data_IF_062011841650
#
_entry.id   IF_062011841650
#
_cell.length_a   1.000
_cell.length_b   1.000
_cell.length_c   1.000
_cell.angle_alpha   90.00
_cell.angle_beta   90.00
_cell.angle_gamma   90.00
#
_symmetry.space_group_name_H-M   'P 1'
#
loop_
_entity.id
_entity.type
_entity.pdbx_description
1 polymer ?
#
# COMPACT_ATOMS: atom_id res chain seq x y z
N UNK A 1 52.42 -0.43 -79.67
CA UNK A 1 52.37 -0.50 -78.47
C UNK A 1 50.88 0.00 -77.84
N UNK A 2 50.54 -0.96 -77.19
CA UNK A 2 49.06 -0.21 -77.02
C UNK A 2 48.95 -0.27 -75.62
N UNK A 3 48.21 0.96 -75.03
CA UNK A 3 48.14 1.71 -74.26
C UNK A 3 46.49 0.61 -73.41
N UNK A 4 47.08 0.23 -72.27
CA UNK A 4 45.78 -0.46 -71.51
C UNK A 4 45.41 0.60 -70.42
N UNK A 5 43.70 1.09 -70.28
CA UNK A 5 43.49 1.85 -69.90
C UNK A 5 42.63 0.68 -68.69
N UNK A 6 43.09 0.83 -67.50
CA UNK A 6 42.15 0.27 -66.34
C UNK A 6 41.19 1.19 -65.92
N UNK A 7 39.60 0.97 -65.74
CA UNK A 7 38.65 1.23 -65.48
C UNK A 7 38.35 0.76 -64.00
N UNK A 8 38.69 1.27 -62.94
CA UNK A 8 38.65 1.36 -61.67
C UNK A 8 36.85 1.79 -61.37
N UNK A 9 35.81 0.92 -61.60
CA UNK A 9 33.92 0.89 -61.02
C UNK A 9 34.68 0.89 -59.07
N UNK A 10 34.16 2.37 -58.80
CA UNK A 10 34.11 2.22 -57.44
C UNK A 10 33.06 2.01 -57.20
N UNK A 11 32.01 0.97 -56.70
CA UNK A 11 31.29 0.78 -56.14
C UNK A 11 30.81 1.04 -54.70
N UNK A 12 30.38 2.09 -54.53
CA UNK A 12 29.64 2.35 -53.15
C UNK A 12 28.03 1.40 -52.89
N UNK A 13 28.58 0.97 -51.64
CA UNK A 13 27.96 0.19 -51.28
C UNK A 13 27.07 1.04 -50.20
N UNK A 14 26.02 1.09 -50.64
CA UNK A 14 24.87 2.31 -49.36
C UNK A 14 24.59 1.51 -49.20
N UNK A 15 24.50 1.38 -47.73
CA UNK A 15 24.21 0.61 -46.73
C UNK A 15 23.36 1.27 -45.65
N UNK A 16 22.10 1.13 -46.29
CA UNK A 16 21.04 1.42 -45.53
C UNK A 16 20.95 0.94 -43.96
N UNK A 17 21.33 1.20 -43.28
CA UNK A 17 20.66 1.50 -41.86
C UNK A 17 19.02 1.29 -42.35
N UNK A 18 18.44 -0.15 -42.13
CA UNK A 18 17.21 0.02 -41.57
C UNK A 18 17.16 -0.12 -40.22
N UNK A 19 16.52 1.57 -40.02
CA UNK A 19 16.47 1.81 -38.59
C UNK A 19 15.07 1.29 -38.35
N UNK A 20 15.13 0.25 -37.95
CA UNK A 20 13.72 -1.12 -37.37
C UNK A 20 13.28 -0.08 -36.47
N UNK A 21 12.02 -0.14 -36.44
CA UNK A 21 11.10 1.03 -35.84
C UNK A 21 11.78 0.12 -34.51
N UNK A 22 12.07 1.07 -33.32
CA UNK A 22 12.22 0.76 -31.93
C UNK A 22 10.46 0.82 -31.40
N UNK A 23 9.85 -0.95 -31.22
CA UNK A 23 8.47 -0.89 -30.93
C UNK A 23 8.56 -0.35 -29.45
N UNK A 24 7.90 0.68 -29.12
CA UNK A 24 7.43 0.80 -27.57
C UNK A 24 7.76 -0.09 -26.51
N UNK A 25 8.24 -0.56 -25.77
CA UNK A 25 8.24 -1.88 -24.69
C UNK A 25 7.18 -1.83 -23.73
N UNK A 26 6.32 -2.54 -24.16
CA UNK A 26 5.18 -2.79 -23.22
C UNK A 26 5.43 -3.78 -21.82
N UNK A 27 4.72 -2.96 -20.47
CA UNK A 27 5.07 -3.92 -19.62
C UNK A 27 3.31 -3.49 -19.13
N UNK A 28 3.35 -4.83 -18.36
CA UNK A 28 1.70 -4.93 -17.55
C UNK A 28 2.28 -5.37 -16.24
N UNK A 29 1.18 -4.06 -15.76
CA UNK A 29 1.04 -4.28 -14.05
C UNK A 29 -0.31 -4.62 -13.75
N UNK A 30 0.05 -5.30 -12.70
CA UNK A 30 -1.57 -5.21 -11.85
C UNK A 30 -1.20 -4.59 -10.24
N UNK A 31 -2.35 -4.11 -10.48
CA UNK A 31 -3.23 -3.58 -9.32
C UNK A 31 -3.92 -3.94 -8.52
N UNK A 32 -3.60 -4.50 -7.40
CA UNK A 32 -4.66 -4.80 -6.17
C UNK A 32 -5.16 -3.99 -5.60
N UNK A 33 -5.95 -3.03 -4.64
CA UNK A 33 -6.50 -2.55 -3.65
C UNK A 33 -6.80 -3.49 -2.59
N UNK A 34 -7.23 -2.79 -1.57
CA UNK A 34 -7.40 -3.58 -0.46
C UNK A 34 -8.73 -3.26 -0.12
N UNK A 35 -9.58 -2.40 -0.12
CA UNK A 35 -11.01 -2.06 0.07
C UNK A 35 -11.13 -0.76 -0.66
N UNK A 36 -12.61 -0.48 -0.90
CA UNK A 36 -12.95 0.65 -1.68
C UNK A 36 -13.09 2.02 -0.82
N UNK A 37 -11.74 2.48 -0.51
CA UNK A 37 -11.51 3.41 0.53
C UNK A 37 -10.97 4.95 -0.10
N UNK A 38 -11.61 6.21 0.02
CA UNK A 38 -11.20 7.41 -0.57
C UNK A 38 -9.58 7.68 -0.54
N UNK A 39 -9.04 7.72 0.59
CA UNK A 39 -7.65 7.82 0.42
C UNK A 39 -6.43 6.61 -0.57
N UNK A 40 -7.11 5.36 -0.11
CA UNK A 40 -6.45 4.22 -0.96
C UNK A 40 -7.21 4.29 -2.21
N UNK A 41 -7.84 4.62 -2.95
CA UNK A 41 -8.21 5.08 -4.44
C UNK A 41 -7.79 6.14 -4.53
N UNK A 42 -7.49 6.90 -4.13
CA UNK A 42 -6.57 8.38 -4.49
C UNK A 42 -5.10 7.65 -4.60
N UNK A 43 -4.96 6.42 -3.85
CA UNK A 43 -3.24 6.36 -4.25
C UNK A 43 -3.10 5.51 -5.49
N UNK A 44 -4.34 4.52 -5.64
CA UNK A 44 -4.68 3.95 -6.90
C UNK A 44 -4.86 4.90 -8.48
N UNK A 45 -4.98 6.05 -8.16
CA UNK A 45 -5.58 7.05 -8.95
C UNK A 45 -3.85 7.81 -9.38
N UNK A 46 -3.70 8.43 -8.51
CA UNK A 46 -2.16 9.04 -8.33
C UNK A 46 -0.92 7.94 -9.36
N UNK A 47 -1.25 6.57 -8.88
CA UNK A 47 -0.10 5.72 -9.41
C UNK A 47 -0.25 5.62 -11.20
N UNK A 48 -2.06 4.99 -11.46
CA UNK A 48 -2.02 5.37 -12.69
C UNK A 48 -1.87 6.18 -13.72
N UNK A 49 -2.22 7.92 -13.12
CA UNK A 49 -1.15 9.17 -13.95
C UNK A 49 -0.42 9.22 -14.23
N UNK A 50 0.40 8.39 -12.63
CA UNK A 50 2.20 8.71 -12.79
C UNK A 50 2.30 7.69 -13.95
N UNK A 51 2.25 6.33 -14.09
CA UNK A 51 2.44 5.38 -15.19
C UNK A 51 1.96 6.09 -16.47
N UNK A 52 1.26 6.63 -16.67
CA UNK A 52 0.85 7.53 -17.78
C UNK A 52 1.83 8.30 -18.09
N UNK A 53 2.18 8.97 -17.48
CA UNK A 53 3.13 9.83 -17.65
C UNK A 53 4.30 9.61 -18.15
N UNK A 54 4.63 8.84 -17.13
CA UNK A 54 6.43 8.15 -17.45
C UNK A 54 6.07 7.50 -18.84
N UNK A 55 4.69 6.55 -19.16
CA UNK A 55 5.07 6.24 -20.62
C UNK A 55 5.62 7.04 -21.66
N UNK A 56 4.59 8.65 -21.40
CA UNK A 56 5.02 9.76 -22.21
C UNK A 56 6.21 9.85 -22.09
N UNK A 57 7.36 10.03 -21.11
CA UNK A 57 8.65 10.57 -20.75
C UNK A 57 9.33 9.41 -21.44
N UNK A 58 9.26 8.05 -21.37
CA UNK A 58 10.36 7.25 -21.65
C UNK A 58 9.87 6.37 -22.92
N UNK A 59 8.86 7.36 -23.72
CA UNK A 59 8.37 6.20 -24.65
C UNK A 59 7.73 4.73 -24.49
N UNK A 60 7.12 4.52 -23.46
CA UNK A 60 6.98 2.98 -23.00
C UNK A 60 5.53 2.85 -22.71
N UNK A 61 4.96 1.33 -22.65
CA UNK A 61 3.32 1.24 -23.18
C UNK A 61 3.16 0.34 -21.50
N UNK A 62 2.16 1.29 -20.60
CA UNK A 62 2.45 0.24 -19.51
C UNK A 62 0.61 -0.40 -20.07
N UNK A 63 0.44 -1.38 -19.94
CA UNK A 63 -0.67 -2.06 -19.78
C UNK A 63 -1.24 -2.57 -18.30
N UNK A 64 -2.00 -1.73 -17.53
CA UNK A 64 -2.83 -1.68 -16.68
C UNK A 64 -3.95 -2.44 -16.00
N UNK A 65 -3.77 -3.65 -15.46
CA UNK A 65 -5.32 -4.20 -14.76
C UNK A 65 -5.21 -4.04 -13.66
N UNK A 66 -6.38 -3.60 -13.10
CA UNK A 66 -6.39 -3.09 -11.49
C UNK A 66 -7.71 -3.76 -11.49
N UNK A 67 -8.01 -4.13 -10.02
CA UNK A 67 -8.87 -4.92 -9.50
C UNK A 67 -9.12 -4.36 -7.65
N UNK A 68 -10.15 -4.54 -6.82
CA UNK A 68 -10.48 -4.03 -5.58
C UNK A 68 -10.67 -5.53 -5.01
N UNK A 69 -9.82 -5.92 -3.75
CA UNK A 69 -10.79 -7.00 -3.45
C UNK A 69 -11.69 -7.13 -2.58
N UNK A 70 -11.94 -6.17 -1.95
CA UNK A 70 -13.24 -5.61 -0.71
C UNK A 70 -13.46 -6.45 0.25
N UNK A 71 -11.62 -5.79 1.09
CA UNK A 71 -11.12 -6.91 1.66
C UNK A 71 -11.43 -8.42 1.90
N UNK A 72 -11.96 -8.74 1.23
CA UNK A 72 -12.07 -10.74 0.80
C UNK A 72 -10.84 -10.76 0.53
N UNK A 73 -10.43 -12.23 1.34
CA UNK A 73 -9.02 -13.00 1.08
C UNK A 73 -8.94 -13.85 -0.50
N UNK A 74 -10.35 -14.32 -0.17
CA UNK A 74 -10.69 -15.39 -2.05
C UNK A 74 -10.44 -14.47 -2.79
N UNK A 75 -11.30 -13.04 -2.81
CA UNK A 75 -11.33 -12.41 -4.11
C UNK A 75 -9.80 -12.00 -4.37
N UNK A 76 -9.13 -12.12 -3.23
CA UNK A 76 -7.39 -11.13 -3.46
C UNK A 76 -6.57 -12.16 -4.01
N UNK A 77 -7.05 -13.40 -3.62
CA UNK A 77 -6.32 -14.62 -3.73
C UNK A 77 -6.69 -14.80 -5.29
N UNK A 78 -7.66 -14.76 -5.91
CA UNK A 78 -8.23 -14.81 -6.82
C UNK A 78 -7.57 -13.66 -7.82
N UNK A 79 -7.70 -12.38 -7.68
CA UNK A 79 -6.45 -11.11 -8.34
C UNK A 79 -5.10 -11.47 -8.31
N UNK A 80 -4.65 -11.88 -7.60
CA UNK A 80 -3.17 -11.78 -7.58
C UNK A 80 -3.09 -13.50 -8.26
N UNK A 81 -3.67 -14.44 -8.38
CA UNK A 81 -3.39 -15.61 -9.70
C UNK A 81 -3.59 -15.40 -10.62
N UNK A 82 -4.84 -14.03 -11.02
CA UNK A 82 -4.71 -13.59 -12.47
C UNK A 82 -3.52 -12.74 -12.95
N UNK A 83 -2.93 -12.25 -11.97
CA UNK A 83 -2.17 -11.40 -12.22
C UNK A 83 -1.02 -12.00 -13.09
N UNK A 84 -0.71 -13.24 -12.04
CA UNK A 84 0.57 -14.66 -12.25
C UNK A 84 0.01 -15.50 -13.72
N UNK A 85 -1.24 -15.75 -13.99
CA UNK A 85 -1.54 -16.08 -15.21
C UNK A 85 -1.07 -15.07 -16.26
N UNK A 86 -1.71 -14.12 -16.11
CA UNK A 86 -1.09 -12.87 -17.15
C UNK A 86 0.04 -12.31 -17.56
N UNK A 87 1.29 -13.47 -16.68
CA UNK A 87 2.62 -12.90 -16.28
C UNK A 87 3.07 -11.13 -16.68
N UNK A 88 2.25 -10.87 -15.46
CA UNK A 88 2.62 -9.12 -15.03
C UNK A 88 3.83 -9.11 -14.95
N UNK A 89 4.65 -7.62 -15.04
CA UNK A 89 6.07 -7.49 -15.05
C UNK A 89 6.50 -6.51 -13.84
N UNK A 90 5.13 -6.14 -12.98
CA UNK A 90 5.26 -6.12 -11.82
C UNK A 90 3.71 -5.88 -11.36
N UNK A 91 3.88 -5.94 -9.95
CA UNK A 91 2.77 -6.14 -9.25
C UNK A 91 2.90 -4.65 -8.04
N UNK A 92 1.21 -4.30 -7.85
CA UNK A 92 1.39 -3.16 -7.20
C UNK A 92 0.27 -3.73 -5.97
N UNK A 93 0.90 -3.94 -4.74
CA UNK A 93 -0.11 -4.22 -3.18
C UNK A 93 -0.64 -2.89 -2.73
N UNK A 94 -2.04 -2.55 -2.73
CA UNK A 94 -2.25 -1.56 -2.06
C UNK A 94 -2.94 -1.81 -0.65
N UNK A 95 -2.25 -1.58 0.43
CA UNK A 95 -2.35 -1.91 1.90
C UNK A 95 -1.36 -2.96 2.16
N UNK A 96 -1.47 -3.30 3.28
CA UNK A 96 -0.73 -4.71 3.99
C UNK A 96 -0.72 -5.57 3.68
N UNK A 97 -2.60 -6.11 4.07
CA UNK A 97 -2.47 -7.38 3.71
C UNK A 97 -2.51 -7.89 1.66
N UNK A 98 -2.12 -7.09 0.92
CA UNK A 98 -2.46 -7.26 -0.12
C UNK A 98 -0.97 -7.11 -0.68
N UNK A 99 0.06 -6.25 0.21
CA UNK A 99 0.97 -6.30 -0.05
C UNK A 99 2.02 -7.66 0.50
N UNK A 100 1.49 -8.26 1.57
CA UNK A 100 1.83 -9.85 2.15
C UNK A 100 1.84 -11.27 1.27
N UNK A 101 0.28 -10.54 0.78
CA UNK A 101 0.24 -11.93 -0.03
C UNK A 101 0.54 -11.88 -1.47
N UNK A 102 0.87 -10.80 -2.39
CA UNK A 102 1.73 -10.77 -3.61
C UNK A 102 2.94 -11.07 -3.16
N UNK A 103 3.92 -10.52 -1.84
CA UNK A 103 5.32 -10.93 -1.36
C UNK A 103 5.16 -12.79 -1.56
N UNK A 104 4.34 -13.06 -0.62
CA UNK A 104 4.08 -14.67 -0.74
C UNK A 104 3.74 -15.31 -2.15
N UNK A 105 2.79 -14.78 -2.75
CA UNK A 105 2.91 -15.17 -4.36
C UNK A 105 4.03 -15.40 -4.94
N UNK A 106 4.73 -14.38 -5.06
CA UNK A 106 5.82 -13.73 -6.11
C UNK A 106 7.30 -14.97 -5.50
N UNK A 107 7.49 -15.03 -4.09
CA UNK A 107 8.24 -15.82 -3.81
C UNK A 107 9.18 -16.77 -4.50
N UNK A 108 10.33 -17.05 -4.98
CA UNK A 108 11.14 -17.93 -5.58
C UNK A 108 10.87 -17.15 -7.71
N UNK A 109 10.18 -16.25 -7.59
CA UNK A 109 9.96 -15.43 -8.78
C UNK A 109 10.82 -14.36 -9.24
N UNK A 110 10.68 -13.90 -10.45
CA UNK A 110 11.58 -12.41 -10.77
C UNK A 110 10.62 -11.80 -10.68
N UNK A 111 9.82 -11.95 -10.65
CA UNK A 111 8.42 -10.60 -10.59
C UNK A 111 8.52 -9.86 -9.07
N UNK A 112 8.93 -8.53 -9.56
CA UNK A 112 8.90 -6.89 -8.77
C UNK A 112 7.56 -6.98 -8.11
N UNK A 113 7.48 -6.90 -6.79
CA UNK A 113 6.12 -6.25 -5.88
C UNK A 113 6.60 -4.81 -5.28
N UNK A 114 5.42 -3.97 -5.31
CA UNK A 114 6.16 -2.32 -5.15
C UNK A 114 4.38 -2.77 -4.25
N UNK A 115 4.68 -1.93 -3.05
CA UNK A 115 3.23 -1.87 -2.04
C UNK A 115 3.72 -0.38 -2.04
N UNK A 116 2.32 -0.03 -1.50
CA UNK A 116 1.61 1.51 -1.05
C UNK A 116 0.69 1.44 0.68
N UNK A 117 0.82 2.35 1.11
CA UNK A 117 0.04 2.37 2.33
C UNK A 117 0.56 1.22 3.17
N UNK A 118 1.38 1.04 3.64
CA UNK A 118 1.79 -0.06 4.30
C UNK A 118 1.95 0.69 5.91
N UNK A 119 1.69 0.46 6.80
CA UNK A 119 2.27 1.07 8.14
C UNK A 119 3.53 0.90 8.82
N UNK A 120 3.65 -0.71 9.03
CA UNK A 120 5.29 -1.09 9.14
C UNK A 120 5.44 -2.41 8.30
N UNK A 121 6.27 -2.04 6.95
CA UNK A 121 6.86 -2.71 5.97
C UNK A 121 8.15 -3.75 6.88
N UNK A 122 8.42 -3.30 7.68
CA UNK A 122 9.56 -3.96 8.68
C UNK A 122 8.88 -5.19 9.32
N UNK A 123 8.19 -4.71 10.77
CA UNK A 123 7.17 -5.61 11.56
C UNK A 123 6.51 -6.74 10.70
N UNK A 124 6.05 -6.08 9.58
CA UNK A 124 5.25 -7.27 8.81
C UNK A 124 5.62 -8.27 7.91
N UNK A 125 6.83 -7.85 8.35
CA UNK A 125 8.10 -8.96 7.39
C UNK A 125 8.10 -9.05 5.83
N UNK A 126 7.29 -7.80 4.92
CA UNK A 126 7.82 -7.23 3.77
C UNK A 126 9.33 -6.95 3.43
N UNK A 127 9.89 -6.42 3.97
CA UNK A 127 11.13 -5.91 3.80
C UNK A 127 12.12 -6.43 5.11
N UNK A 128 13.37 -6.42 4.99
CA UNK A 128 14.15 -6.37 6.28
C UNK A 128 14.87 -5.03 6.55
N UNK A 129 14.67 -3.96 5.89
CA UNK A 129 15.38 -2.90 6.76
C UNK A 129 14.64 -1.64 5.57
N UNK A 130 14.25 -0.63 6.10
CA UNK A 130 13.79 0.52 5.09
C UNK A 130 14.30 1.02 3.79
N UNK A 131 16.29 0.95 4.58
CA UNK A 131 17.07 1.73 3.29
C UNK A 131 17.45 0.12 2.34
N UNK A 132 17.27 -0.90 2.89
CA UNK A 132 17.66 -1.95 1.89
C UNK A 132 16.91 -3.14 2.16
N UNK A 133 15.13 -3.20 0.86
CA UNK A 133 14.48 -4.28 1.54
C UNK A 133 14.91 -5.61 1.35
N UNK A 134 16.10 -5.89 0.82
CA UNK A 134 16.77 -7.68 0.79
C UNK A 134 15.88 -8.06 0.03
N UNK A 135 14.69 -8.25 -1.02
CA UNK A 135 14.02 -9.04 -1.38
C UNK A 135 13.55 -8.60 -3.19
N UNK A 136 12.71 -9.11 -3.99
CA UNK A 136 11.68 -8.79 -5.22
C UNK A 136 10.62 -7.63 -4.56
N UNK A 137 10.68 -7.14 -3.28
CA UNK A 137 9.63 -5.94 -3.00
C UNK A 137 10.27 -5.00 -1.72
N UNK A 138 9.65 -3.80 -2.54
CA UNK A 138 9.90 -2.92 -1.97
C UNK A 138 8.27 -1.45 -2.00
N UNK A 139 8.57 -0.57 -1.65
CA UNK A 139 7.41 0.44 -1.64
C UNK A 139 7.47 1.59 -0.81
N UNK A 140 6.57 2.46 -0.18
CA UNK A 140 6.46 3.27 0.05
C UNK A 140 5.38 3.17 1.68
N UNK A 141 5.82 3.32 3.20
CA UNK A 141 5.31 3.29 4.42
C UNK A 141 4.60 4.58 4.49
N UNK A 142 3.25 4.01 5.25
CA UNK A 142 2.33 5.46 5.92
C UNK A 142 2.55 5.36 7.60
N UNK A 143 3.74 5.08 7.76
CA UNK A 143 3.84 5.17 9.39
C UNK A 143 3.38 6.07 10.21
N UNK A 144 2.82 5.78 11.16
CA UNK A 144 2.06 6.26 12.06
C UNK A 144 2.91 6.65 13.29
N UNK A 145 3.07 8.03 13.34
CA UNK A 145 3.64 8.41 14.49
C UNK A 145 2.71 7.98 16.10
N UNK A 146 2.79 7.48 16.10
CA UNK A 146 1.69 7.34 17.49
C UNK A 146 2.11 7.98 18.63
N UNK A 147 3.53 7.94 19.35
CA UNK A 147 3.31 9.22 20.14
C UNK A 147 3.20 10.59 19.89
N UNK A 148 3.17 11.28 18.72
CA UNK A 148 2.83 12.24 18.06
C UNK A 148 1.22 12.39 18.29
N UNK A 149 0.75 11.34 18.23
CA UNK A 149 -0.80 11.79 18.49
C UNK A 149 -0.98 11.70 19.38
N UNK A 150 -0.39 10.65 20.92
CA UNK A 150 -1.00 10.80 21.87
C UNK A 150 -0.75 11.80 22.33
N UNK A 151 0.48 12.53 22.05
CA UNK A 151 0.64 13.91 22.58
C UNK A 151 -0.60 15.05 22.20
N UNK A 152 -1.06 14.77 21.13
CA UNK A 152 -2.16 16.05 20.09
C UNK A 152 -3.13 15.45 21.43
N UNK A 153 -3.66 14.52 21.31
CA UNK A 153 -4.92 14.36 22.42
C UNK A 153 -4.25 15.13 24.08
N UNK A 154 -3.27 14.60 24.04
CA UNK A 154 -3.02 15.49 25.38
C UNK A 154 -3.23 16.67 25.61
N UNK A 155 -2.72 17.20 24.12
CA UNK A 155 -2.65 19.02 24.17
C UNK A 155 -4.30 19.34 23.38
N UNK A 156 -4.97 18.29 23.27
CA UNK A 156 -6.88 19.00 23.11
C UNK A 156 -7.16 19.13 24.16
N UNK A 157 -6.79 17.85 25.32
CA UNK A 157 -7.85 17.43 26.59
C UNK A 157 -6.16 17.26 27.34
N UNK A 158 -6.12 18.32 27.94
CA UNK A 158 -4.97 18.44 28.96
C UNK A 158 -5.40 17.33 30.42
N UNK A 159 -6.07 16.99 30.91
CA UNK A 159 -7.10 16.51 32.13
C UNK A 159 -7.21 14.87 31.28
N UNK A 160 -7.20 14.55 30.40
CA UNK A 160 -7.20 12.87 29.80
C UNK A 160 -6.97 12.12 30.80
N UNK A 161 -7.61 11.12 30.69
CA UNK A 161 -7.41 10.12 32.39
C UNK A 161 -7.44 8.61 31.27
N UNK A 162 -8.02 8.65 30.80
CA UNK A 162 -8.37 6.90 30.25
C UNK A 162 -8.76 7.39 28.75
N UNK A 163 -7.84 5.99 27.40
CA UNK A 163 -8.15 6.39 26.28
C UNK A 163 -8.45 5.33 26.13
N UNK A 164 -9.71 5.03 25.53
CA UNK A 164 -10.00 3.98 24.29
C UNK A 164 -9.22 3.25 23.53
N UNK A 165 -8.57 2.14 23.14
CA UNK A 165 -7.88 1.93 21.89
C UNK A 165 -9.16 0.85 21.13
N UNK A 166 -9.22 1.92 19.75
CA UNK A 166 -9.82 0.91 18.88
C UNK A 166 -9.35 0.20 17.83
N UNK A 167 -9.19 -0.93 17.66
CA UNK A 167 -8.75 -1.38 16.49
C UNK A 167 -9.53 -2.89 16.09
N UNK A 168 -9.01 -3.61 15.05
CA UNK A 168 -8.92 -5.02 14.37
C UNK A 168 -7.84 -5.76 14.79
N UNK A 169 -7.84 -6.73 15.64
CA UNK A 169 -6.68 -7.80 16.29
C UNK A 169 -6.49 -8.03 14.65
N UNK A 170 -7.27 -8.73 13.94
CA UNK A 170 -6.45 -9.19 12.62
C UNK A 170 -6.00 -8.63 11.62
N UNK A 171 -5.31 -7.23 11.97
CA UNK A 171 -4.74 -6.28 10.84
C UNK A 171 -3.63 -6.35 11.51
N UNK A 172 -2.41 -6.93 10.52
CA UNK A 172 -1.27 -6.56 10.65
C UNK A 172 -0.63 -5.01 10.83
N UNK A 173 -1.02 -3.80 10.46
CA UNK A 173 -0.89 -2.88 10.38
C UNK A 173 -1.86 -1.81 11.89
N UNK A 174 -2.21 -2.80 12.60
CA UNK A 174 -2.20 -2.33 13.98
C UNK A 174 -1.78 -2.17 15.39
N UNK A 175 -0.65 -3.90 15.05
CA UNK A 175 -0.03 -4.34 15.51
C UNK A 175 1.06 -3.23 16.59
N UNK A 176 2.00 -2.27 15.51
CA UNK A 176 3.19 -1.57 15.89
C UNK A 176 2.15 -0.48 16.45
N UNK A 177 1.27 -0.05 15.82
CA UNK A 177 0.83 1.31 16.51
C UNK A 177 0.33 1.42 17.67
N UNK A 178 -0.91 -0.05 17.92
CA UNK A 178 -1.03 -0.28 19.56
C UNK A 178 -0.54 -0.46 20.18
N UNK A 179 0.83 -1.19 20.25
CA UNK A 179 1.66 -1.57 21.06
C UNK A 179 2.63 -0.28 21.22
N UNK A 180 2.45 0.71 21.01
CA UNK A 180 3.74 1.86 20.87
C UNK A 180 2.07 3.04 21.66
N UNK A 181 1.11 2.88 21.85
CA UNK A 181 -0.05 4.13 22.52
C UNK A 181 0.18 2.76 23.68
N UNK A 182 0.12 1.32 24.23
CA UNK A 182 -0.05 1.15 25.54
C UNK A 182 1.88 1.56 26.26
N UNK A 183 2.53 0.92 25.66
CA UNK A 183 3.74 2.20 26.01
C UNK A 183 4.18 3.41 26.37
N UNK A 184 3.28 4.39 25.38
CA UNK A 184 3.41 5.10 25.79
C UNK A 184 2.69 6.00 26.61
N UNK A 185 1.51 5.10 26.68
CA UNK A 185 0.06 5.74 27.97
C UNK A 185 0.55 5.22 29.39
N UNK A 186 0.99 3.63 29.06
CA UNK A 186 1.98 3.57 30.37
C UNK A 186 3.00 3.92 30.99
N UNK A 187 3.98 4.35 30.42
CA UNK A 187 5.00 5.35 30.62
C UNK A 187 4.20 7.10 31.13
N UNK A 188 3.51 7.39 30.69
CA UNK A 188 2.95 8.24 31.09
C UNK A 188 1.66 8.43 32.38
N UNK A 189 0.85 7.39 32.71
CA UNK A 189 0.08 6.56 33.94
C UNK A 189 -0.92 7.29 33.08
N UNK A 190 -1.60 7.15 32.06
CA UNK A 190 -2.71 7.41 31.60
C UNK A 190 -3.75 5.60 31.24
N UNK A 191 -4.83 6.10 31.92
CA UNK A 191 -5.51 4.48 32.00
C UNK A 191 -5.84 4.45 30.10
N UNK A 192 -5.58 3.32 29.90
CA UNK A 192 -6.85 2.63 28.82
C UNK A 192 -7.55 1.70 28.97
N UNK A 193 -8.29 1.44 28.03
CA UNK A 193 -9.03 0.42 27.56
C UNK A 193 -9.82 -0.35 26.08
N UNK A 194 -8.98 -1.22 25.79
CA UNK A 194 -9.11 -1.86 24.65
C UNK A 194 -10.41 -2.51 24.14
N UNK A 195 -10.98 -1.77 22.61
CA UNK A 195 -12.24 -2.83 22.13
C UNK A 195 -11.70 -3.10 20.85
N UNK A 196 -12.00 -4.36 20.25
CA UNK A 196 -11.76 -4.81 19.08
C UNK A 196 -12.83 -5.23 17.88
N UNK A 197 -12.85 -4.91 17.02
CA UNK A 197 -13.91 -5.82 15.58
C UNK A 197 -12.53 -6.06 15.00
N UNK A 198 -13.77 -6.85 13.64
CA UNK A 198 -13.07 -7.37 13.06
C UNK A 198 -14.03 -7.26 11.71
N UNK A 199 -15.33 -6.56 11.90
CA UNK A 199 -16.55 -6.20 10.77
C UNK A 199 -16.69 -4.80 11.21
N UNK A 200 -17.64 -4.33 10.49
CA UNK A 200 -18.28 -2.90 10.79
C UNK A 200 -18.76 -2.95 11.90
N UNK A 201 -19.43 -3.73 11.87
CA UNK A 201 -20.88 -4.59 13.06
C UNK A 201 -20.11 -4.40 14.14
N UNK A 202 -19.18 -5.13 14.51
CA UNK A 202 -18.63 -5.44 15.49
C UNK A 202 -17.56 -3.96 16.00
N UNK A 203 -17.46 -3.59 15.12
CA UNK A 203 -16.30 -2.28 15.72
C UNK A 203 -17.37 -0.89 16.04
N UNK A 204 -18.99 -1.03 15.44
CA UNK A 204 -19.73 -0.14 15.52
C UNK A 204 -20.26 -0.78 17.40
N UNK A 205 -20.04 -1.79 17.84
CA UNK A 205 -20.52 -2.35 18.93
C UNK A 205 -19.15 -2.10 20.21
N UNK A 206 -18.14 -2.44 19.57
CA UNK A 206 -16.93 -1.81 20.24
C UNK A 206 -17.00 -0.29 20.48
N UNK A 207 -17.41 0.52 19.80
CA UNK A 207 -17.16 1.90 19.88
C UNK A 207 -18.50 2.13 20.45
N UNK A 208 -19.68 1.97 21.09
CA UNK A 208 -20.38 1.79 21.98
C UNK A 208 -20.42 1.75 23.37
N UNK A 209 -19.44 0.51 23.32
CA UNK A 209 -18.70 -0.32 24.40
C UNK A 209 -17.66 0.90 25.33
N UNK A 210 -16.98 1.50 24.09
CA UNK A 210 -16.23 2.48 24.56
C UNK A 210 -16.33 3.90 25.13
N UNK A 211 -17.92 4.27 24.85
CA UNK A 211 -18.68 5.27 24.74
C UNK A 211 -19.00 5.16 26.61
N UNK A 212 -19.20 3.68 26.77
CA UNK A 212 -20.19 3.16 28.40
C UNK A 212 -18.89 3.11 29.19
N UNK A 213 -17.76 2.60 28.52
CA UNK A 213 -16.65 2.83 29.44
C UNK A 213 -16.22 4.37 30.25
N UNK A 214 -16.65 4.89 29.28
CA UNK A 214 -16.77 6.37 30.10
C UNK A 214 -14.97 7.00 29.62
N UNK A 215 -14.34 6.82 28.16
CA UNK A 215 -12.94 6.90 27.88
C UNK A 215 -12.86 8.61 27.01
N UNK A 216 -12.12 9.35 27.61
CA UNK A 216 -11.80 10.71 27.39
C UNK A 216 -11.44 11.05 25.65
N UNK A 217 -10.78 10.09 25.32
CA UNK A 217 -10.44 10.05 24.01
C UNK A 217 -10.62 8.57 23.48
N UNK A 218 -10.70 8.46 22.24
CA UNK A 218 -10.28 7.23 21.15
C UNK A 218 -9.30 7.58 20.48
N UNK A 219 -8.20 6.23 20.34
CA UNK A 219 -7.40 6.26 19.30
C UNK A 219 -7.90 5.11 18.53
N UNK A 220 -7.64 5.61 17.38
CA UNK A 220 -7.57 4.28 16.04
C UNK A 220 -6.32 4.30 15.07
N UNK A 221 -5.74 3.00 15.35
CA UNK A 221 -4.21 3.33 13.90
C UNK A 221 -5.24 3.11 12.07
N UNK A 222 -4.07 3.41 11.57
CA UNK A 222 -4.35 3.31 10.61
C UNK A 222 -4.92 1.98 10.12
N UNK A 223 -5.96 1.23 10.45
CA UNK A 223 -6.45 0.20 10.16
C UNK A 223 -7.35 0.04 9.30
N UNK A 224 -7.72 -1.11 8.19
CA UNK A 224 -8.69 -1.13 7.16
C UNK A 224 -9.90 -1.02 7.58
N UNK A 225 -10.05 -1.81 8.71
CA UNK A 225 -11.56 -2.52 9.23
C UNK A 225 -11.90 -1.08 10.07
N UNK A 226 -11.22 -0.34 10.28
CA UNK A 226 -11.39 1.18 11.34
C UNK A 226 -11.98 2.11 10.66
N UNK A 227 -11.13 1.93 9.35
CA UNK A 227 -11.46 3.13 8.12
C UNK A 227 -12.66 2.91 7.62
N UNK A 228 -12.56 1.75 7.14
CA UNK A 228 -14.47 1.77 6.68
C UNK A 228 -15.09 1.95 7.39
N UNK A 229 -15.15 1.55 8.61
CA UNK A 229 -16.52 2.02 9.88
C UNK A 229 -16.72 3.27 10.33
N UNK A 230 -15.30 4.38 10.50
CA UNK A 230 -14.91 5.88 10.47
C UNK A 230 -16.05 6.24 10.86
N UNK A 231 -16.88 6.70 9.04
CA UNK A 231 -18.10 7.21 9.68
C UNK A 231 -19.63 6.72 9.92
N UNK A 232 -19.03 5.79 10.57
CA UNK A 232 -20.35 5.68 11.60
C UNK A 232 -20.47 5.60 12.50
N UNK A 233 -19.13 5.54 13.19
CA UNK A 233 -18.69 5.90 14.52
C UNK A 233 -17.86 7.21 15.32
N UNK A 234 -17.88 8.18 14.22
CA UNK A 234 -17.22 9.10 14.72
C UNK A 234 -18.79 9.81 15.69
N UNK A 235 -19.95 10.07 14.98
CA UNK A 235 -21.26 10.62 15.50
C UNK A 235 -21.17 10.12 16.64
N UNK A 236 -21.14 8.99 17.11
CA UNK A 236 -21.40 8.09 18.52
C UNK A 236 -20.23 9.08 19.03
N UNK A 237 -19.43 9.49 19.38
CA UNK A 237 -17.94 10.15 19.82
C UNK A 237 -18.54 11.55 20.48
N UNK A 238 -19.36 11.85 19.02
CA UNK A 238 -18.96 13.41 19.17
C UNK A 238 -20.71 13.58 20.23
N UNK A 239 -21.28 12.94 20.20
CA UNK A 239 -22.87 12.77 20.60
C UNK A 239 -22.24 12.49 22.17
N UNK A 240 -21.04 11.70 22.34
CA UNK A 240 -20.76 11.36 24.03
C UNK A 240 -20.21 12.59 24.83
N UNK A 241 -19.72 13.56 23.84
CA UNK A 241 -18.54 14.66 24.71
C UNK A 241 -17.79 14.52 24.30
#
# INVERSE_FOLDING_TARGET
MKKRVLAIAATAMATMMMASPVMAQDFKIGICNYVDDASLNQIVDNIQSRLEEIGKEKDVNFDVSYDNCNADANVMEQIISDFQADNVDLMVGIATPVAMRMQSATEGTDTPVVFSAVSDPVGSGLVEDLDAPGANITGTSDYLDTASIMKLIQAVNPDVKKIGLLYDIGQDSSTTAIQEAKDYLDKEGIEYVERTGTTTDEVQLAADALVADGVDAVFTPTDNTIMTAELSIYEKFIDAG
#
